data_IF_150315022298
#
_entry.id   IF_150315022298
#
_cell.length_a   1.000
_cell.length_b   1.000
_cell.length_c   1.000
_cell.angle_alpha   90.00
_cell.angle_beta   90.00
_cell.angle_gamma   90.00
#
_symmetry.space_group_name_H-M   'P 1'
#
loop_
_entity.id
_entity.type
_entity.pdbx_description
1 polymer ?
#
# COMPACT_ATOMS: atom_id res chain seq x y z
N UNK A 1 15.10 -6.04 -11.06
CA UNK A 1 13.61 -5.42 -11.02
C UNK A 1 13.64 -5.89 -9.59
N UNK A 2 14.63 -6.25 -8.82
CA UNK A 2 14.75 -5.39 -7.19
C UNK A 2 15.08 -4.17 -7.37
N UNK A 3 16.07 -3.39 -8.34
CA UNK A 3 16.15 -1.94 -8.15
C UNK A 3 14.89 -1.10 -8.17
N UNK A 4 14.08 -1.83 -9.10
CA UNK A 4 12.71 -0.99 -9.32
C UNK A 4 11.47 -1.55 -7.68
N UNK A 5 11.88 -2.33 -7.69
CA UNK A 5 11.18 -2.29 -6.45
C UNK A 5 11.47 -1.64 -5.09
N UNK A 6 12.49 -1.44 -5.40
CA UNK A 6 13.29 -0.75 -3.87
C UNK A 6 13.29 0.66 -4.05
N UNK A 7 13.69 1.12 -5.43
CA UNK A 7 12.90 2.82 -5.74
C UNK A 7 11.80 3.21 -5.52
N UNK A 8 10.72 2.14 -6.17
CA UNK A 8 9.04 1.92 -6.07
C UNK A 8 8.95 2.29 -4.83
N UNK A 9 8.92 1.23 -4.00
CA UNK A 9 8.83 0.91 -2.43
C UNK A 9 9.39 2.67 -1.32
N UNK A 10 10.38 2.94 -1.62
CA UNK A 10 11.03 4.17 -1.55
C UNK A 10 10.43 5.85 -1.88
N UNK A 11 9.84 5.26 -2.86
CA UNK A 11 8.63 6.98 -3.65
C UNK A 11 7.59 6.72 -2.79
N UNK A 12 7.04 5.67 -2.71
CA UNK A 12 5.76 5.03 -2.37
C UNK A 12 6.03 5.24 -0.69
N UNK A 13 6.71 4.87 0.15
CA UNK A 13 7.31 5.52 1.80
C UNK A 13 7.01 6.94 1.65
N UNK A 14 7.81 7.62 0.61
CA UNK A 14 8.03 9.56 1.03
C UNK A 14 6.68 9.82 1.07
N UNK A 15 6.09 9.27 -0.24
CA UNK A 15 4.52 9.64 -0.55
C UNK A 15 3.50 9.42 0.45
N UNK A 16 3.75 8.53 1.84
CA UNK A 16 2.97 7.93 2.93
C UNK A 16 3.47 8.80 3.93
N UNK A 17 4.09 9.93 3.78
CA UNK A 17 5.05 10.05 5.11
C UNK A 17 4.36 11.52 4.82
N UNK A 18 4.41 11.81 3.38
CA UNK A 18 4.10 13.29 3.22
C UNK A 18 2.36 13.42 3.14
N UNK A 19 1.43 12.40 2.59
CA UNK A 19 -0.04 12.13 2.92
C UNK A 19 0.07 11.99 4.64
N UNK A 20 0.75 11.43 5.45
CA UNK A 20 0.20 11.11 6.61
C UNK A 20 0.07 12.51 7.48
N UNK A 21 1.57 13.42 7.26
CA UNK A 21 1.78 14.65 7.80
C UNK A 21 0.75 15.66 7.56
N UNK A 22 0.55 15.74 6.25
CA UNK A 22 -1.07 16.55 5.56
C UNK A 22 -1.62 16.01 6.28
N UNK A 23 -2.25 14.73 6.85
CA UNK A 23 -3.75 14.36 7.58
C UNK A 23 -3.42 15.45 8.97
N UNK A 24 -2.49 15.29 9.73
CA UNK A 24 -2.37 15.39 10.94
C UNK A 24 -2.03 16.83 11.03
N UNK A 25 -1.93 17.68 9.88
CA UNK A 25 -1.82 19.27 10.05
C UNK A 25 -2.65 20.14 9.39
N UNK A 26 -3.23 19.15 7.87
CA UNK A 26 -4.11 19.94 7.48
C UNK A 26 -5.47 19.52 7.28
N UNK A 27 -5.89 18.28 7.05
CA UNK A 27 -7.16 17.55 7.05
C UNK A 27 -7.74 17.77 8.09
N UNK A 28 -6.88 17.23 9.43
CA UNK A 28 -7.47 17.32 10.50
C UNK A 28 -8.82 18.41 11.13
N UNK A 29 -8.43 20.10 10.17
CA UNK A 29 -9.30 20.68 10.77
C UNK A 29 -10.47 20.75 9.35
N UNK A 30 -9.95 20.08 8.49
CA UNK A 30 -11.10 20.22 6.94
C UNK A 30 -12.06 19.19 7.41
N UNK A 31 -11.40 17.92 7.38
CA UNK A 31 -12.15 16.30 7.33
C UNK A 31 -13.11 16.24 8.98
N UNK A 32 -14.15 15.48 8.45
CA UNK A 32 -14.63 15.28 9.80
C UNK A 32 -13.96 13.93 10.55
N UNK A 33 -14.40 13.32 11.66
CA UNK A 33 -13.89 12.29 12.19
C UNK A 33 -13.40 11.09 11.55
N UNK A 34 -14.73 10.61 10.72
CA UNK A 34 -14.87 9.56 10.52
C UNK A 34 -14.01 9.72 8.88
N UNK A 35 -13.77 10.42 8.13
CA UNK A 35 -13.12 10.68 7.20
C UNK A 35 -12.04 10.58 7.64
N UNK A 36 -11.49 11.67 8.32
CA UNK A 36 -10.02 11.59 8.93
C UNK A 36 -9.43 9.95 9.11
N UNK A 37 -10.24 8.87 10.09
CA UNK A 37 -9.68 7.75 9.87
C UNK A 37 -9.64 6.66 8.99
N UNK A 38 -10.74 7.34 7.73
CA UNK A 38 -10.58 6.38 6.69
C UNK A 38 -9.06 7.18 5.93
N UNK A 39 -9.00 8.34 5.61
CA UNK A 39 -7.48 8.31 4.94
C UNK A 39 -6.49 7.90 5.66
N UNK A 40 -6.39 8.35 6.94
CA UNK A 40 -5.37 7.75 8.14
C UNK A 40 -5.08 5.84 7.77
N UNK A 41 -6.19 5.33 7.48
CA UNK A 41 -5.75 3.81 7.50
C UNK A 41 -5.11 3.83 5.96
N UNK A 42 -6.19 4.41 5.05
CA UNK A 42 -5.21 4.46 3.98
C UNK A 42 -3.77 5.00 3.64
N UNK A 43 -3.35 5.77 4.55
CA UNK A 43 -1.90 5.94 4.67
C UNK A 43 -1.30 4.40 5.44
N UNK A 44 -1.98 4.35 6.87
CA UNK A 44 -1.18 3.19 7.37
C UNK A 44 -1.15 2.10 6.20
N UNK A 45 -1.72 1.59 5.74
CA UNK A 45 -1.76 0.29 4.78
C UNK A 45 -0.73 0.43 3.25
N UNK A 46 -1.06 2.06 2.76
CA UNK A 46 0.24 2.53 2.06
C UNK A 46 1.44 1.93 2.48
N UNK A 47 1.84 2.65 3.79
CA UNK A 47 3.24 2.94 4.28
C UNK A 47 3.79 1.06 5.01
N UNK A 48 2.74 0.29 5.19
CA UNK A 48 3.13 -0.87 5.28
C UNK A 48 3.12 -1.88 4.12
N UNK A 49 3.04 -1.59 3.05
CA UNK A 49 3.00 -1.90 2.13
C UNK A 49 4.27 -1.45 0.89
N UNK A 50 4.06 -0.33 1.27
CA UNK A 50 5.93 0.48 0.93
C UNK A 50 7.11 0.02 1.40
N UNK A 51 6.99 -0.27 2.21
CA UNK A 51 8.14 -0.96 3.09
C UNK A 51 8.16 -2.30 2.67
N UNK A 52 7.02 -3.19 2.63
CA UNK A 52 6.76 -4.29 2.14
C UNK A 52 7.62 -4.80 0.65
N UNK A 53 7.52 -3.65 -0.08
CA UNK A 53 8.38 -3.51 -1.90
C UNK A 53 9.85 -3.36 -1.37
N UNK A 54 10.56 -3.20 -0.25
CA UNK A 54 12.03 -3.13 -0.42
C UNK A 54 12.25 -4.57 0.31
N UNK A 55 11.27 -5.44 1.24
CA UNK A 55 11.66 -7.11 1.55
C UNK A 55 11.15 -7.67 -0.35
N UNK A 56 10.34 -7.23 -0.72
CA UNK A 56 10.29 -7.75 -1.85
C UNK A 56 11.58 -7.81 -2.72
N UNK A 57 12.16 -6.38 -2.85
CA UNK A 57 13.40 -5.86 -3.83
C UNK A 57 14.69 -7.03 -2.59
N UNK A 58 14.72 -6.86 -1.43
CA UNK A 58 15.57 -7.70 -1.05
C UNK A 58 15.59 -9.69 -1.43
N UNK A 59 14.06 -9.77 -1.34
CA UNK A 59 13.59 -11.38 -1.70
C UNK A 59 14.48 -11.62 -2.96
N UNK A 60 14.14 -10.86 -4.16
CA UNK A 60 14.70 -10.83 -5.40
C UNK A 60 15.71 -11.23 -5.70
N UNK A 61 16.82 -10.50 -5.07
CA UNK A 61 18.05 -10.39 -5.14
C UNK A 61 18.69 -11.67 -4.57
N UNK A 62 18.04 -12.34 -3.27
CA UNK A 62 17.76 -13.53 -3.01
C UNK A 62 17.48 -14.89 -3.45
N UNK A 63 16.75 -14.69 -4.04
CA UNK A 63 16.20 -15.92 -4.76
C UNK A 63 14.98 -15.35 -5.75
N UNK A 64 16.17 -15.03 -6.83
CA UNK A 64 15.90 -14.63 -8.48
C UNK A 64 14.68 -15.18 -9.29
N UNK A 65 14.58 -16.38 -8.93
CA UNK A 65 13.16 -17.12 -9.97
C UNK A 65 12.62 -17.55 -8.76
N UNK A 66 11.80 -16.62 -7.91
CA UNK A 66 10.72 -16.83 -6.87
C UNK A 66 9.48 -16.44 -7.45
N UNK A 67 8.63 -16.58 -6.29
CA UNK A 67 7.02 -15.49 -6.69
C UNK A 67 7.55 -13.78 -6.21
N UNK A 68 8.55 -13.90 -5.75
CA UNK A 68 8.55 -12.45 -5.02
C UNK A 68 8.38 -11.48 -6.44
N UNK A 69 8.74 -11.43 -7.10
CA UNK A 69 8.74 -10.47 -8.37
C UNK A 69 6.66 -10.20 -8.51
N UNK A 70 5.80 -11.36 -8.47
CA UNK A 70 4.39 -11.26 -7.94
C UNK A 70 4.33 -10.63 -6.95
N UNK A 71 4.63 -11.34 -5.92
CA UNK A 71 4.18 -10.36 -4.52
C UNK A 71 4.68 -9.13 -4.62
N UNK A 72 5.53 -8.17 -5.20
CA UNK A 72 5.62 -7.32 -5.49
C UNK A 72 4.73 -6.24 -6.18
N UNK A 73 4.42 -7.17 -7.66
CA UNK A 73 3.11 -6.16 -8.08
C UNK A 73 1.93 -6.10 -7.29
N UNK A 74 1.74 -7.31 -6.52
CA UNK A 74 0.28 -7.85 -5.57
C UNK A 74 0.28 -6.65 -4.67
N UNK A 75 1.46 -5.88 -4.36
CA UNK A 75 1.08 -4.75 -3.93
C UNK A 75 1.38 -3.44 -3.74
N UNK A 76 2.36 -3.37 -5.07
CA UNK A 76 1.66 -1.89 -6.13
C UNK A 76 0.08 -2.26 -5.79
N UNK A 77 -0.62 -3.21 -6.85
CA UNK A 77 -2.51 -2.81 -7.28
C UNK A 77 -2.84 -2.98 -5.54
N UNK A 78 -2.32 -3.43 -4.70
CA UNK A 78 -3.22 -3.20 -3.19
C UNK A 78 -3.11 -2.00 -3.10
N UNK A 79 -2.02 -1.06 -2.68
CA UNK A 79 -1.78 0.34 -2.77
C UNK A 79 -2.61 1.05 -3.65
N UNK A 80 -2.65 0.71 -4.73
CA UNK A 80 -3.36 1.83 -5.96
C UNK A 80 -4.93 1.60 -5.03
N UNK A 81 -5.42 0.46 -5.24
CA UNK A 81 -6.61 0.24 -4.68
C UNK A 81 -7.31 0.17 -3.52
N UNK A 82 -6.22 -0.27 -2.45
CA UNK A 82 -6.59 -0.13 -1.03
C UNK A 82 -6.89 1.72 -0.95
N UNK A 83 -5.61 1.86 -0.73
CA UNK A 83 -5.20 3.43 0.11
C UNK A 83 -5.75 3.98 -1.17
N UNK A 84 -5.83 4.03 -2.17
CA UNK A 84 -6.08 5.18 -3.15
C UNK A 84 -7.93 5.24 -3.34
N UNK A 85 -8.40 4.27 -2.87
CA UNK A 85 -9.84 4.28 -2.57
C UNK A 85 -10.46 4.77 -1.54
N UNK A 86 -9.82 4.64 -0.27
CA UNK A 86 -9.81 5.29 0.75
C UNK A 86 -9.18 6.90 0.79
N UNK A 87 -8.34 6.99 -0.19
CA UNK A 87 -8.37 8.45 -0.05
C UNK A 87 -9.31 9.62 -0.96
N UNK A 88 -9.56 8.66 -1.82
CA UNK A 88 -11.18 9.54 -2.88
C UNK A 88 -11.77 9.25 -1.99
N UNK A 89 -12.90 8.13 -1.06
CA UNK A 89 -13.35 8.31 -0.10
C UNK A 89 -13.76 9.03 0.94
N UNK A 90 -12.47 9.69 1.13
CA UNK A 90 -12.34 10.37 2.23
C UNK A 90 -12.60 11.96 1.78
N UNK A 91 -12.44 12.49 0.61
CA UNK A 91 -12.38 13.83 0.34
C UNK A 91 -14.47 14.09 -0.47
N UNK A 92 -14.29 12.76 -0.77
CA UNK A 92 -16.04 12.94 -2.31
C UNK A 92 -16.74 12.25 -0.77
N UNK A 93 -17.33 11.35 -0.09
CA UNK A 93 -17.67 10.77 0.69
C UNK A 93 -18.41 9.69 -0.07
N UNK A 94 -17.80 9.24 -1.04
CA UNK A 94 -18.53 8.25 -2.27
C UNK A 94 -18.70 7.15 -1.37
N UNK A 95 -19.67 6.35 -0.92
CA UNK A 95 -19.38 5.11 0.22
C UNK A 95 -19.06 4.16 -0.57
N UNK A 96 -19.90 4.15 -1.86
CA UNK A 96 -19.28 2.98 -2.64
C UNK A 96 -18.23 2.73 -2.99
N UNK A 97 -17.26 3.29 -3.03
CA UNK A 97 -15.38 3.35 -2.55
C UNK A 97 -15.06 1.93 -1.87
N UNK A 98 -15.84 2.13 -0.72
CA UNK A 98 -15.57 1.28 0.34
C UNK A 98 -15.54 -0.10 0.02
N UNK A 99 -16.58 -0.29 -1.38
CA UNK A 99 -17.05 -2.10 -1.57
C UNK A 99 -15.80 -1.99 -2.50
N UNK A 100 -14.64 -1.37 -3.39
CA UNK A 100 -13.59 -1.49 -4.17
C UNK A 100 -12.62 -1.59 -2.88
N UNK A 101 -12.75 -0.85 -1.99
CA UNK A 101 -11.46 -1.57 -0.78
C UNK A 101 -10.97 -2.92 -0.27
N UNK A 102 -11.98 -3.51 -0.19
CA UNK A 102 -11.77 -4.96 0.40
C UNK A 102 -10.48 -5.60 -0.97
N UNK A 103 -11.24 -5.38 -2.40
CA UNK A 103 -10.42 -6.05 -3.44
C UNK A 103 -9.00 -5.34 -3.57
N UNK A 104 -8.36 -4.21 -2.81
CA UNK A 104 -7.23 -4.39 -3.01
C UNK A 104 -6.74 -4.67 -1.51
N UNK A 105 -6.91 -5.25 -0.70
CA UNK A 105 -6.95 -5.93 0.55
C UNK A 105 -6.81 -7.40 0.28
N UNK A 106 -7.48 -8.03 -0.65
CA UNK A 106 -7.43 -9.29 -1.27
C UNK A 106 -5.95 -9.21 -1.80
N UNK A 107 -5.44 -8.14 -2.68
CA UNK A 107 -4.18 -7.76 -3.95
C UNK A 107 -3.08 -7.87 -2.39
N UNK A 108 -3.21 -7.12 -0.95
CA UNK A 108 -2.55 -7.14 0.26
C UNK A 108 -2.26 -8.86 0.57
N UNK A 109 -3.29 -9.34 0.65
CA UNK A 109 -2.74 -11.03 1.63
C UNK A 109 -2.50 -11.53 0.08
N UNK A 110 -2.43 -11.91 -0.71
CA UNK A 110 -1.84 -12.80 -2.19
C UNK A 110 -0.27 -11.87 -2.15
N UNK A 111 -0.22 -10.89 -1.97
CA UNK A 111 1.27 -10.38 -1.87
C UNK A 111 2.04 -10.82 -1.05
N UNK A 112 1.21 -11.08 0.44
CA UNK A 112 2.23 -11.36 1.31
C UNK A 112 2.11 -12.84 1.35
N UNK A 113 0.92 -13.80 0.58
CA UNK A 113 1.23 -15.22 0.97
C UNK A 113 2.38 -15.35 -0.22
N UNK A 114 2.60 -14.69 -1.39
CA UNK A 114 3.62 -15.35 -2.47
C UNK A 114 4.86 -14.96 -1.98
N UNK A 115 5.15 -14.08 -0.97
CA UNK A 115 6.48 -13.71 -0.61
C UNK A 115 6.83 -14.55 0.21
N UNK A 116 6.13 -15.38 1.06
CA UNK A 116 6.12 -16.37 2.10
C UNK A 116 6.70 -17.72 1.35
N UNK A 117 5.85 -18.02 0.16
CA UNK A 117 6.39 -18.78 -0.66
C UNK A 117 7.19 -18.77 -1.36
N UNK A 118 7.81 -17.48 -1.60
CA UNK A 118 9.30 -17.42 -2.20
C UNK A 118 10.03 -17.69 -1.15
N UNK A 119 9.99 -17.23 -0.12
CA UNK A 119 11.41 -18.04 0.58
C UNK A 119 11.26 -19.39 1.39
N UNK A 120 10.11 -20.21 1.28
CA UNK A 120 9.66 -21.65 1.29
C UNK A 120 10.20 -21.98 0.57
N UNK A 121 10.21 -21.90 -0.89
CA UNK A 121 11.03 -22.84 -1.65
C UNK A 121 12.62 -22.73 -1.89
#
# INVERSE_FOLDING_TARGET
MDRFFFATGSLLAFLAVALGAFAAHSLKARLSGDMLTIFETGVRYHMYHALALLAVAWAISRWPESSAGTAGWAFIIGIVVFSGSLYILSFTGMRWLGAITPIGGVAFLLGWLLLAWAAWR
#
